data_IF_142332490907
#
_entry.id   IF_142332490907
#
_cell.length_a   1.000
_cell.length_b   1.000
_cell.length_c   1.000
_cell.angle_alpha   90.00
_cell.angle_beta   90.00
_cell.angle_gamma   90.00
#
_symmetry.space_group_name_H-M   'P 1'
#
loop_
_entity.id
_entity.type
_entity.pdbx_description
1 polymer ?
#
# COMPACT_ATOMS: atom_id res chain seq x y z
N UNK A 1 -14.24 -32.35 -1.06
CA UNK A 1 -13.40 -31.57 -1.55
C UNK A 1 -12.27 -31.73 -0.22
N UNK A 2 -11.40 -32.58 0.00
CA UNK A 2 -10.78 -32.96 0.90
C UNK A 2 -9.97 -31.64 1.84
N UNK A 3 -10.72 -32.22 3.12
CA UNK A 3 -10.03 -31.47 4.30
C UNK A 3 -8.25 -32.40 5.06
N UNK A 4 -7.82 -31.48 3.36
CA UNK A 4 -5.81 -31.95 3.90
C UNK A 4 -5.74 -31.38 5.76
N UNK A 5 -5.09 -32.65 6.41
CA UNK A 5 -4.49 -32.66 7.72
C UNK A 5 -3.79 -31.44 8.10
N UNK A 6 -4.57 -30.63 8.43
CA UNK A 6 -3.43 -29.17 8.83
C UNK A 6 -3.03 -29.35 10.03
N UNK A 7 -1.65 -29.62 10.20
CA UNK A 7 -0.78 -30.19 11.35
C UNK A 7 -0.40 -28.23 11.63
N UNK A 8 -0.79 -28.26 13.11
CA UNK A 8 -0.42 -27.22 13.64
C UNK A 8 0.83 -26.52 13.28
N UNK A 9 1.79 -25.07 13.39
CA UNK A 9 3.25 -25.26 13.56
C UNK A 9 3.47 -24.90 14.52
N UNK A 10 4.51 -25.40 14.71
CA UNK A 10 5.20 -26.04 16.00
C UNK A 10 5.46 -25.19 17.38
N UNK A 11 5.52 -23.85 16.72
CA UNK A 11 4.91 -22.88 18.28
C UNK A 11 3.89 -22.71 18.85
N UNK A 12 2.45 -23.15 18.10
CA UNK A 12 1.07 -22.92 18.26
C UNK A 12 1.33 -23.80 19.28
N UNK A 13 1.84 -24.67 19.62
CA UNK A 13 2.36 -26.28 20.64
C UNK A 13 3.07 -26.02 21.78
N UNK A 14 3.58 -24.61 21.86
CA UNK A 14 4.74 -23.94 22.95
C UNK A 14 3.89 -23.82 23.93
N UNK A 15 4.33 -24.61 24.93
CA UNK A 15 3.87 -24.25 26.47
C UNK A 15 4.33 -22.47 26.61
N UNK A 16 3.86 -22.15 27.64
CA UNK A 16 4.30 -20.89 28.44
C UNK A 16 6.13 -20.73 28.60
N UNK A 17 5.68 -21.87 29.19
CA UNK A 17 7.48 -22.80 30.11
C UNK A 17 8.48 -22.67 28.84
N UNK A 18 7.63 -23.01 27.67
CA UNK A 18 8.87 -22.95 26.25
C UNK A 18 9.32 -21.94 25.69
N UNK A 19 8.30 -20.64 25.80
CA UNK A 19 8.11 -19.45 25.52
C UNK A 19 9.34 -18.63 26.41
N UNK A 20 8.97 -18.71 27.76
CA UNK A 20 10.15 -18.15 29.06
C UNK A 20 11.25 -19.08 28.69
N UNK A 21 12.08 -20.62 28.23
CA UNK A 21 13.12 -20.70 28.30
C UNK A 21 13.90 -20.67 26.78
N UNK A 22 13.22 -19.75 25.71
CA UNK A 22 13.78 -19.59 24.94
C UNK A 22 14.53 -18.16 24.84
N UNK A 23 15.21 -17.74 26.01
CA UNK A 23 16.12 -17.21 26.27
C UNK A 23 15.78 -15.34 26.81
N UNK A 24 16.75 -14.55 26.94
CA UNK A 24 16.66 -13.34 26.88
C UNK A 24 16.01 -12.19 25.30
N UNK A 25 15.06 -11.73 25.57
CA UNK A 25 14.67 -10.88 24.26
C UNK A 25 15.66 -10.60 23.70
N UNK A 26 15.81 -11.15 22.10
CA UNK A 26 16.88 -10.86 21.48
C UNK A 26 16.75 -9.50 20.83
N UNK A 27 17.91 -8.67 20.70
CA UNK A 27 17.82 -7.32 20.16
C UNK A 27 17.08 -7.17 18.91
N UNK A 28 16.65 -6.18 18.48
CA UNK A 28 15.29 -5.91 17.13
C UNK A 28 16.47 -6.17 16.01
N UNK A 29 15.72 -7.13 14.81
CA UNK A 29 16.64 -7.01 13.60
C UNK A 29 16.63 -5.67 13.14
N UNK A 30 17.90 -5.49 12.46
CA UNK A 30 17.97 -4.20 11.69
C UNK A 30 17.67 -4.69 10.68
N UNK A 31 16.49 -3.96 10.45
CA UNK A 31 15.99 -4.03 9.01
C UNK A 31 17.10 -2.98 7.72
N UNK A 32 17.32 -4.12 6.65
CA UNK A 32 17.89 -3.15 5.17
C UNK A 32 17.34 -2.00 5.13
N UNK A 33 18.11 -0.99 4.62
CA UNK A 33 17.62 0.09 4.33
C UNK A 33 16.41 0.21 2.96
N UNK A 34 15.61 1.00 3.57
CA UNK A 34 14.85 0.70 2.57
C UNK A 34 15.28 1.09 0.99
N UNK A 35 14.06 0.86 0.05
CA UNK A 35 14.66 1.31 -1.44
C UNK A 35 13.51 2.22 -1.62
N UNK A 36 13.35 3.19 -1.85
CA UNK A 36 12.65 4.21 -1.92
C UNK A 36 13.12 5.04 -2.99
N UNK A 37 12.24 4.74 -3.84
CA UNK A 37 11.92 5.65 -5.20
C UNK A 37 11.93 7.43 -5.40
N UNK A 38 12.29 7.99 -6.43
CA UNK A 38 11.75 9.61 -6.39
C UNK A 38 10.24 9.37 -7.05
N UNK A 39 9.48 9.78 -6.46
CA UNK A 39 8.29 10.08 -6.77
C UNK A 39 7.95 11.31 -7.26
N UNK A 40 6.97 12.04 -7.49
CA UNK A 40 6.58 13.50 -8.00
C UNK A 40 4.91 13.15 -7.81
N UNK A 41 3.89 14.62 -7.63
CA UNK A 41 2.96 15.09 -7.58
C UNK A 41 2.65 16.01 -8.90
N UNK A 42 1.45 15.58 -9.75
CA UNK A 42 1.25 16.24 -10.68
C UNK A 42 -0.30 16.50 -10.56
N UNK A 43 -0.24 17.81 -11.90
CA UNK A 43 -1.78 17.93 -12.60
C UNK A 43 -1.73 17.21 -13.57
N UNK A 44 -2.94 15.68 -13.76
CA UNK A 44 -2.42 14.91 -14.39
C UNK A 44 -4.17 14.91 -15.26
N UNK A 45 -3.74 14.76 -16.98
CA UNK A 45 -4.88 14.95 -18.06
C UNK A 45 -5.14 13.23 -17.92
N UNK A 46 -6.31 12.92 -17.64
CA UNK A 46 -7.04 11.51 -17.20
C UNK A 46 -8.52 11.26 -18.07
N UNK A 47 -8.36 10.20 -18.48
CA UNK A 47 -9.27 9.48 -19.40
C UNK A 47 -10.39 8.64 -18.53
N UNK A 48 -11.79 8.69 -18.78
CA UNK A 48 -12.77 7.38 -17.85
C UNK A 48 -12.84 6.66 -19.01
N UNK A 49 -12.82 5.49 -18.85
CA UNK A 49 -12.81 4.62 -20.38
C UNK A 49 -14.21 4.29 -20.80
N UNK A 50 -14.98 4.54 -19.59
CA UNK A 50 -16.46 3.86 -19.65
C UNK A 50 -17.28 5.26 -20.50
N UNK A 51 -16.89 6.53 -20.47
CA UNK A 51 -17.65 7.65 -20.55
C UNK A 51 -17.03 8.12 -21.58
N UNK A 52 -15.61 8.12 -22.00
CA UNK A 52 -14.64 9.09 -22.52
C UNK A 52 -14.42 10.21 -22.16
N UNK A 53 -14.88 10.57 -21.01
CA UNK A 53 -14.54 12.27 -20.28
C UNK A 53 -13.13 12.15 -20.05
N UNK A 54 -12.60 13.73 -20.01
CA UNK A 54 -11.41 13.55 -19.95
C UNK A 54 -11.61 14.66 -19.22
N UNK A 55 -10.45 14.73 -17.48
CA UNK A 55 -10.47 15.39 -16.64
C UNK A 55 -9.34 15.78 -16.44
N UNK A 56 -9.08 17.17 -15.91
CA UNK A 56 -7.67 17.22 -14.91
C UNK A 56 -7.60 16.67 -13.36
N UNK A 57 -6.73 15.79 -13.41
CA UNK A 57 -6.97 15.35 -12.01
C UNK A 57 -5.62 16.00 -11.00
N UNK A 58 -5.98 16.66 -9.60
CA UNK A 58 -4.75 16.79 -8.69
C UNK A 58 -4.40 16.14 -8.43
N UNK A 59 -2.74 16.46 -7.82
CA UNK A 59 -1.99 15.28 -6.83
C UNK A 59 -2.14 14.04 -7.55
N UNK A 60 -1.81 13.76 -8.58
CA UNK A 60 -2.12 12.47 -8.92
C UNK A 60 0.13 11.93 -8.67
N UNK A 61 -0.14 10.89 -8.21
CA UNK A 61 1.33 10.50 -7.45
C UNK A 61 1.90 9.53 -8.56
N UNK A 62 3.45 9.87 -8.95
CA UNK A 62 3.78 8.65 -9.70
C UNK A 62 5.38 8.67 -9.64
N UNK A 63 6.18 7.54 -10.30
CA UNK A 63 7.33 7.91 -10.15
C UNK A 63 7.79 8.63 -11.32
N UNK A 64 9.13 9.53 -10.75
CA UNK A 64 9.67 10.98 -11.74
C UNK A 64 9.99 9.88 -12.57
N UNK A 65 11.23 9.08 -13.07
CA UNK A 65 11.48 8.03 -14.04
C UNK A 65 10.51 7.91 -15.13
N UNK A 66 8.78 7.97 -14.96
CA UNK A 66 8.17 8.37 -16.07
C UNK A 66 7.96 9.30 -16.90
N UNK A 67 7.89 10.85 -15.95
CA UNK A 67 7.73 12.26 -16.44
C UNK A 67 9.18 12.31 -17.48
N UNK A 68 10.34 11.54 -17.22
CA UNK A 68 11.21 11.57 -18.12
C UNK A 68 11.99 10.42 -19.06
N UNK A 69 10.98 8.67 -19.05
CA UNK A 69 11.19 8.15 -19.83
C UNK A 69 11.28 8.79 -21.62
N UNK A 70 12.48 9.53 -22.02
CA UNK A 70 12.82 9.12 -23.87
C UNK A 70 13.39 7.65 -23.28
N UNK A 71 12.76 6.26 -23.75
CA UNK A 71 13.63 5.23 -24.27
C UNK A 71 13.99 4.24 -23.26
N UNK A 72 13.67 3.25 -22.43
CA UNK A 72 13.95 2.06 -22.55
C UNK A 72 14.28 0.83 -23.14
N UNK A 73 15.23 0.15 -23.00
CA UNK A 73 15.33 -0.77 -24.11
C UNK A 73 14.58 -2.08 -24.01
N UNK A 74 14.53 -3.05 -24.94
CA UNK A 74 13.73 -4.10 -25.13
C UNK A 74 12.97 -4.89 -24.23
N UNK A 75 11.38 -5.44 -24.75
CA UNK A 75 10.96 -6.29 -24.58
C UNK A 75 9.82 -6.51 -23.39
N UNK A 76 10.15 -6.01 -22.25
CA UNK A 76 9.44 -5.60 -21.26
C UNK A 76 8.38 -4.33 -21.28
N UNK A 77 6.91 -4.51 -21.66
CA UNK A 77 6.26 -3.31 -21.47
C UNK A 77 6.25 -3.13 -19.78
N UNK A 78 7.10 -1.48 -19.65
CA UNK A 78 6.66 -1.15 -18.16
C UNK A 78 5.46 -1.08 -17.96
N UNK A 79 4.65 -1.26 -16.76
CA UNK A 79 3.17 -0.91 -16.80
C UNK A 79 3.71 0.40 -15.91
N UNK A 80 3.44 1.62 -16.70
CA UNK A 80 3.39 2.59 -16.33
C UNK A 80 2.19 3.21 -14.87
N UNK A 81 2.22 3.11 -14.16
CA UNK A 81 1.17 3.29 -13.07
C UNK A 81 1.55 4.84 -11.92
N UNK A 82 0.19 5.11 -11.87
CA UNK A 82 0.08 6.00 -11.14
C UNK A 82 -0.83 6.09 -9.97
N UNK A 83 -0.67 6.89 -9.05
CA UNK A 83 -2.00 7.15 -7.95
C UNK A 83 -3.09 8.20 -7.63
N UNK A 84 -4.18 8.43 -7.64
CA UNK A 84 -4.78 9.27 -7.14
C UNK A 84 -5.76 9.29 -6.17
N UNK A 85 -5.45 10.19 -5.30
CA UNK A 85 -5.65 9.79 -3.86
C UNK A 85 -7.43 10.64 -3.88
N UNK A 86 -8.28 9.41 -3.03
CA UNK A 86 -9.59 9.78 -3.49
C UNK A 86 -10.16 10.31 -1.73
N UNK A 87 -9.94 9.34 -1.05
CA UNK A 87 -10.43 9.37 0.61
C UNK A 87 -9.77 9.17 1.55
N UNK A 88 -9.54 9.73 2.32
CA UNK A 88 -8.83 9.73 3.51
C UNK A 88 -9.27 8.22 4.53
N UNK A 89 -8.91 7.23 5.43
CA UNK A 89 -8.77 6.41 5.60
C UNK A 89 -8.64 6.82 7.13
N UNK A 90 -7.55 7.54 7.63
CA UNK A 90 -6.83 7.12 9.11
C UNK A 90 -5.98 8.31 9.38
N UNK A 91 -6.00 9.14 10.27
CA UNK A 91 -5.27 9.54 10.12
C UNK A 91 -3.91 8.67 11.61
N UNK A 92 -2.62 9.33 10.98
CA UNK A 92 -1.47 8.41 11.73
C UNK A 92 -0.43 9.67 12.48
N UNK A 93 -0.04 9.02 13.36
CA UNK A 93 1.12 10.21 13.88
C UNK A 93 1.77 11.38 13.07
N UNK A 94 2.64 10.61 11.67
CA UNK A 94 3.71 11.37 11.28
C UNK A 94 2.38 11.65 9.41
N UNK A 95 1.20 11.91 9.59
CA UNK A 95 0.44 11.89 8.40
C UNK A 95 -0.55 10.79 8.31
N UNK A 96 -1.31 10.43 7.27
CA UNK A 96 -2.63 9.77 6.96
C UNK A 96 -2.46 8.70 6.07
N UNK A 97 -3.46 7.64 6.04
CA UNK A 97 -3.80 6.77 5.14
C UNK A 97 -5.34 7.18 4.41
N UNK A 98 -4.74 6.79 2.72
CA UNK A 98 -5.24 7.12 2.25
C UNK A 98 -5.93 6.05 0.84
N UNK A 99 -7.20 5.80 0.31
CA UNK A 99 -7.74 5.39 -0.48
C UNK A 99 -7.24 6.02 -1.70
N UNK A 100 -6.80 5.63 -2.71
CA UNK A 100 -6.14 6.05 -4.10
C UNK A 100 -6.78 4.70 -4.98
N UNK A 101 -6.87 5.60 -6.49
CA UNK A 101 -7.65 4.72 -7.81
C UNK A 101 -6.13 4.98 -8.31
N UNK A 102 -5.92 3.55 -8.85
CA UNK A 102 -4.92 3.19 -9.50
C UNK A 102 -5.48 3.77 -11.41
N UNK A 103 -4.41 4.54 -11.74
CA UNK A 103 -4.22 4.75 -12.93
C UNK A 103 -3.19 4.04 -14.05
N UNK A 104 -3.52 4.10 -14.82
CA UNK A 104 -2.72 3.15 -16.21
C UNK A 104 -2.39 4.43 -17.15
N UNK A 105 -1.67 4.13 -17.94
CA UNK A 105 -1.09 5.41 -19.46
C UNK A 105 -2.21 4.70 -20.18
N UNK A 106 -2.58 5.65 -20.69
CA UNK A 106 -3.98 5.60 -21.86
C UNK A 106 -2.93 5.85 -23.09
N UNK A 107 -3.48 5.24 -23.95
CA UNK A 107 -2.97 5.18 -25.70
C UNK A 107 -3.87 5.67 -26.42
N UNK A 108 -3.77 6.07 -27.35
CA UNK A 108 -4.95 6.60 -28.69
C UNK A 108 -5.16 8.17 -28.71
N UNK A 109 -6.50 8.33 -29.34
CA UNK A 109 -6.79 9.46 -29.50
C UNK A 109 -6.43 10.51 -28.32
N UNK A 110 -6.89 10.60 -27.30
CA UNK A 110 -6.39 11.44 -26.04
C UNK A 110 -5.01 11.89 -25.81
N UNK A 111 -4.28 10.65 -25.73
CA UNK A 111 -2.43 10.88 -25.58
C UNK A 111 -2.02 11.59 -27.20
N UNK A 112 -2.60 11.50 -28.46
CA UNK A 112 -2.37 12.15 -29.52
C UNK A 112 -2.52 13.51 -29.62
N UNK A 113 -4.07 14.02 -29.05
CA UNK A 113 -4.45 15.22 -28.63
C UNK A 113 -3.72 16.27 -27.63
N UNK A 114 -3.22 15.44 -26.68
CA UNK A 114 -2.17 15.79 -25.93
C UNK A 114 -0.96 16.45 -26.26
N UNK A 115 -0.41 15.31 -27.02
CA UNK A 115 0.96 15.30 -27.66
C UNK A 115 0.71 16.84 -28.68
N UNK A 116 -0.01 16.95 -29.60
CA UNK A 116 -0.33 18.00 -30.35
C UNK A 116 -0.69 19.07 -29.72
N UNK A 117 -1.31 18.91 -28.68
CA UNK A 117 -1.34 20.31 -28.05
C UNK A 117 -0.17 21.28 -27.11
N UNK A 118 0.77 19.97 -26.84
CA UNK A 118 2.17 20.58 -26.45
C UNK A 118 2.96 20.54 -27.38
N UNK A 119 2.78 20.55 -28.82
CA UNK A 119 3.52 21.01 -30.41
C UNK A 119 4.37 19.73 -30.57
N UNK A 120 4.15 18.72 -30.42
CA UNK A 120 4.89 17.61 -30.69
C UNK A 120 3.90 16.25 -30.90
N UNK A 121 4.94 15.34 -32.04
CA UNK A 121 4.19 14.40 -32.68
C UNK A 121 3.85 13.55 -31.64
N UNK A 122 2.56 13.12 -31.80
CA UNK A 122 2.29 11.91 -31.31
C UNK A 122 3.02 10.16 -31.23
N UNK A 123 3.35 9.98 -29.96
CA UNK A 123 4.33 8.91 -29.76
C UNK A 123 5.66 9.51 -28.83
N UNK A 124 5.82 10.96 -29.48
CA UNK A 124 7.12 11.58 -28.99
C UNK A 124 7.23 11.34 -27.25
N UNK A 125 8.40 10.91 -26.93
CA UNK A 125 9.07 10.49 -25.41
C UNK A 125 8.33 12.13 -24.51
N UNK A 126 8.80 13.12 -25.17
CA UNK A 126 8.20 14.74 -24.51
C UNK A 126 6.94 14.84 -24.48
N UNK A 127 5.88 14.27 -25.22
CA UNK A 127 4.52 14.47 -24.98
C UNK A 127 3.94 14.35 -23.78
N UNK A 128 3.36 15.13 -23.23
CA UNK A 128 2.48 14.78 -21.95
C UNK A 128 2.27 13.48 -21.70
N UNK A 129 2.23 12.87 -20.22
CA UNK A 129 1.20 11.65 -19.90
C UNK A 129 -0.35 11.39 -19.91
N UNK A 130 -0.91 10.80 -21.05
CA UNK A 130 -2.40 10.54 -20.29
C UNK A 130 -2.64 9.52 -19.75
N UNK A 131 -3.20 9.48 -18.52
CA UNK A 131 -3.84 8.53 -17.79
C UNK A 131 -5.40 7.79 -17.82
N UNK A 132 -5.24 6.60 -17.78
CA UNK A 132 -7.04 6.18 -17.74
C UNK A 132 -6.86 5.77 -16.12
N UNK A 133 -8.30 5.36 -15.56
CA UNK A 133 -8.62 5.21 -14.75
C UNK A 133 -8.72 3.37 -14.35
N UNK A 134 -8.46 2.82 -13.89
CA UNK A 134 -8.51 1.29 -13.90
C UNK A 134 -9.64 0.78 -13.14
N UNK A 135 -9.83 1.49 -12.38
CA UNK A 135 -11.04 0.99 -11.23
C UNK A 135 -10.30 0.42 -9.93
N UNK A 136 -9.24 -0.44 -9.85
CA UNK A 136 -8.65 -1.13 -9.10
C UNK A 136 -8.37 0.35 -7.86
N UNK A 137 -7.85 -0.12 -6.54
CA UNK A 137 -7.27 0.66 -5.60
C UNK A 137 -6.38 0.41 -4.70
N UNK A 138 -5.55 1.28 -4.47
CA UNK A 138 -4.16 1.03 -2.99
C UNK A 138 -4.63 1.82 -2.38
N UNK A 139 -4.07 1.36 -0.84
CA UNK A 139 -3.38 2.00 0.32
C UNK A 139 -2.80 2.46 0.21
N UNK A 140 -2.74 4.10 0.72
CA UNK A 140 -0.94 5.11 0.34
C UNK A 140 -0.87 5.41 1.51
N UNK A 141 0.04 5.23 2.94
CA UNK A 141 0.11 5.81 3.73
C UNK A 141 1.67 6.86 3.56
N UNK A 142 0.83 8.01 3.91
CA UNK A 142 1.61 9.11 3.15
C UNK A 142 2.01 10.16 4.72
N UNK A 143 3.55 9.84 4.86
CA UNK A 143 3.81 10.37 5.87
C UNK A 143 5.00 12.01 5.35
N UNK A 144 4.26 12.92 6.15
CA UNK A 144 4.99 14.21 6.00
C UNK A 144 6.26 14.44 6.66
N UNK A 145 6.98 15.08 5.54
CA UNK A 145 8.47 14.89 6.12
C UNK A 145 9.17 15.98 7.23
N UNK A 146 8.30 17.06 7.33
CA UNK A 146 7.78 18.19 8.50
C UNK A 146 7.49 17.61 9.59
N UNK A 147 6.41 16.75 9.33
CA UNK A 147 6.25 15.89 11.24
C UNK A 147 7.26 15.14 11.37
N UNK A 148 7.70 14.28 11.20
CA UNK A 148 8.84 13.56 11.12
C UNK A 148 10.22 14.16 11.55
N UNK A 149 10.49 15.74 10.52
CA UNK A 149 11.27 16.38 11.71
C UNK A 149 11.29 16.97 13.07
N UNK A 150 9.82 17.45 12.80
CA UNK A 150 9.57 18.15 14.12
C UNK A 150 9.01 17.66 15.59
N UNK A 151 8.67 16.01 15.00
CA UNK A 151 9.01 14.91 15.88
C UNK A 151 10.04 13.76 16.40
N UNK A 152 11.31 14.52 15.54
CA UNK A 152 12.68 13.62 15.81
C UNK A 152 12.85 13.08 17.06
N UNK A 153 13.43 12.22 17.68
CA UNK A 153 13.83 12.45 19.54
C UNK A 153 13.00 12.81 20.14
N UNK A 154 11.38 12.36 19.92
CA UNK A 154 10.41 12.49 21.42
C UNK A 154 9.45 11.71 20.71
N UNK A 155 9.48 10.38 19.56
CA UNK A 155 8.82 9.18 19.92
C UNK A 155 9.96 8.56 19.38
N UNK A 156 9.78 7.12 19.93
CA UNK A 156 10.25 5.78 19.80
C UNK A 156 9.78 5.81 18.41
N UNK A 157 9.28 5.83 17.60
CA UNK A 157 8.13 5.61 15.91
C UNK A 157 8.96 6.47 15.19
N UNK A 158 9.92 5.32 14.40
CA UNK A 158 10.87 5.63 13.04
C UNK A 158 9.84 5.28 11.89
N UNK A 159 9.21 5.97 10.65
CA UNK A 159 8.73 5.78 9.86
C UNK A 159 9.57 4.80 8.82
N UNK A 160 10.82 5.42 9.16
CA UNK A 160 11.54 4.75 7.54
C UNK A 160 11.77 3.17 8.21
N UNK A 161 12.08 2.98 9.78
CA UNK A 161 12.05 1.47 10.06
C UNK A 161 10.86 0.92 10.16
N UNK A 162 9.85 1.63 10.07
CA UNK A 162 8.46 0.61 9.58
C UNK A 162 8.22 0.63 7.97
N UNK A 163 8.79 1.03 7.01
CA UNK A 163 8.76 0.54 5.80
C UNK A 163 9.64 0.02 5.47
N UNK A 164 10.78 -0.21 5.90
CA UNK A 164 11.96 -1.51 5.66
C UNK A 164 11.70 -2.46 6.31
N UNK A 165 10.77 -2.57 7.23
CA UNK A 165 10.31 -3.51 8.01
C UNK A 165 8.73 -4.33 6.46
N UNK A 166 8.34 -3.33 6.54
CA UNK A 166 7.08 -3.84 5.37
C UNK A 166 7.71 -4.26 3.88
N UNK A 167 8.59 -3.89 3.53
CA UNK A 167 9.62 -4.01 2.47
C UNK A 167 9.97 -5.55 2.73
N UNK A 168 10.75 -5.70 3.78
CA UNK A 168 11.11 -6.77 4.41
C UNK A 168 9.84 -7.87 4.10
N UNK A 169 9.22 -7.63 4.63
CA UNK A 169 7.60 -8.57 4.78
C UNK A 169 7.33 -8.63 3.01
N UNK A 170 7.43 -7.67 2.37
CA UNK A 170 7.16 -7.63 1.22
C UNK A 170 5.51 -8.28 0.58
N UNK A 171 4.90 -8.43 -0.53
CA UNK A 171 3.26 -8.22 -0.67
C UNK A 171 3.44 -9.98 -0.71
N UNK A 172 4.07 -10.93 -0.52
CA UNK A 172 3.82 -12.68 -0.80
C UNK A 172 3.43 -13.22 0.34
N UNK A 173 2.67 -12.37 1.34
CA UNK A 173 1.99 -13.43 2.31
C UNK A 173 0.88 -13.10 2.07
N UNK A 174 -0.38 -13.95 1.95
CA UNK A 174 -1.89 -13.45 1.77
C UNK A 174 -2.35 -12.80 3.60
N UNK A 175 -1.61 -12.78 4.50
CA UNK A 175 -2.03 -12.91 5.82
C UNK A 175 -1.31 -11.29 6.38
N UNK A 176 -0.35 -11.26 5.99
CA UNK A 176 0.68 -9.89 6.35
C UNK A 176 0.82 -8.91 5.30
N UNK A 177 0.27 -7.53 5.28
CA UNK A 177 0.27 -6.40 5.09
C UNK A 177 1.87 -6.28 4.84
N UNK A 178 2.47 -5.78 3.45
CA UNK A 178 3.90 -5.36 2.98
C UNK A 178 3.55 -4.20 2.32
N UNK A 179 4.49 -3.50 1.87
CA UNK A 179 4.50 -2.67 1.17
C UNK A 179 4.93 -3.28 -0.50
N UNK A 180 4.12 -2.78 -1.59
CA UNK A 180 4.43 -3.45 -2.69
C UNK A 180 5.45 -2.35 -3.43
N UNK A 181 5.61 -0.92 -3.22
CA UNK A 181 6.58 -0.43 -3.75
C UNK A 181 6.79 1.29 -2.43
N UNK A 182 7.25 1.85 -2.50
CA UNK A 182 7.34 3.15 -2.07
C UNK A 182 8.15 4.41 -2.50
N UNK A 183 7.51 5.57 -2.47
CA UNK A 183 8.17 6.48 -2.83
C UNK A 183 7.99 7.50 -2.20
N UNK A 184 9.09 8.69 -2.57
CA UNK A 184 9.09 9.86 -1.70
C UNK A 184 9.38 11.34 -2.81
N UNK A 185 8.43 12.19 -2.58
CA UNK A 185 8.70 13.94 -3.09
C UNK A 185 9.47 14.34 -2.07
N UNK A 186 9.73 15.75 -2.36
CA UNK A 186 10.09 16.53 -0.96
C UNK A 186 9.35 17.07 0.73
N UNK A 187 8.10 16.77 0.49
CA UNK A 187 7.41 16.77 0.94
C UNK A 187 6.93 15.36 1.94
N UNK A 188 6.64 14.52 1.03
CA UNK A 188 6.52 13.33 1.47
C UNK A 188 6.99 11.72 1.25
N UNK A 189 6.95 10.97 2.58
CA UNK A 189 7.41 9.91 1.93
C UNK A 189 6.07 8.73 1.61
N UNK A 190 6.01 7.76 0.99
CA UNK A 190 4.57 7.24 0.30
C UNK A 190 4.76 6.01 0.55
N UNK A 191 3.78 4.78 1.49
CA UNK A 191 3.95 3.60 1.64
C UNK A 191 3.02 2.75 0.73
N UNK A 192 2.97 2.63 -0.39
CA UNK A 192 2.23 1.63 -1.27
C UNK A 192 1.86 0.63 -1.08
N UNK A 193 0.50 0.20 -0.56
CA UNK A 193 0.03 -1.37 -0.42
C UNK A 193 -1.00 -1.51 -0.82
N UNK A 194 -1.54 -3.02 -0.54
CA UNK A 194 -2.87 -3.67 -1.24
C UNK A 194 -3.61 -2.60 -0.24
N UNK A 195 -5.45 -2.45 -1.37
CA UNK A 195 -6.58 -2.21 -0.27
C UNK A 195 -7.07 -2.79 0.29
N UNK A 196 -7.72 -2.80 2.13
CA UNK A 196 -8.65 -3.45 2.34
C UNK A 196 -9.92 -3.64 2.12
N UNK A 197 -10.61 -4.39 1.12
CA UNK A 197 -12.11 -3.19 1.63
C UNK A 197 -12.97 -3.40 2.44
N UNK A 198 -12.77 -4.44 3.08
CA UNK A 198 -13.03 -4.76 4.48
C UNK A 198 -13.06 -3.98 5.63
N UNK A 199 -11.95 -3.16 5.49
CA UNK A 199 -11.18 -2.17 6.47
C UNK A 199 -10.35 -2.95 6.96
N UNK A 200 -10.45 -2.36 8.42
CA UNK A 200 -9.67 -3.26 9.73
C UNK A 200 -10.49 -4.40 10.67
N UNK A 201 -10.27 -5.37 10.97
CA UNK A 201 -10.99 -6.53 12.50
C UNK A 201 -11.61 -5.66 13.44
N UNK A 202 -11.17 -4.56 14.19
CA UNK A 202 -11.76 -3.79 14.90
C UNK A 202 -13.29 -3.73 14.31
N UNK A 203 -12.91 -2.81 13.59
CA UNK A 203 -14.61 -2.05 12.83
C UNK A 203 -15.00 -3.32 12.05
N UNK A 204 -14.46 -4.79 11.92
CA UNK A 204 -15.74 -5.50 11.71
C UNK A 204 -16.60 -6.00 12.82
N UNK A 205 -15.64 -6.30 14.13
CA UNK A 205 -16.19 -6.47 15.33
C UNK A 205 -17.03 -5.75 15.86
N UNK A 206 -17.03 -4.53 15.54
CA UNK A 206 -17.85 -3.42 16.07
C UNK A 206 -19.07 -4.22 15.26
N UNK A 207 -19.12 -3.59 13.99
CA UNK A 207 -20.32 -4.08 13.33
C UNK A 207 -21.50 -4.94 13.54
N UNK A 208 -20.81 -6.03 14.19
CA UNK A 208 -21.16 -7.20 14.57
C UNK A 208 -21.71 -6.85 15.85
N UNK A 209 -21.17 -5.80 16.76
CA UNK A 209 -22.27 -5.41 18.43
C UNK A 209 -22.66 -5.19 17.50
N UNK A 210 -22.79 -3.98 16.59
CA UNK A 210 -24.03 -3.22 16.44
C UNK A 210 -24.82 -3.55 15.84
N UNK A 211 -25.18 -4.80 15.17
CA UNK A 211 -25.91 -5.45 14.53
C UNK A 211 -26.89 -6.17 15.23
N UNK A 212 -25.90 -6.61 16.46
CA UNK A 212 -26.61 -7.45 17.25
C UNK A 212 -27.12 -6.17 18.39
N UNK A 213 -27.52 -4.96 18.31
CA UNK A 213 -27.75 -4.42 19.43
C UNK A 213 -26.87 -4.42 20.77
N UNK A 214 -26.13 -4.50 20.77
CA UNK A 214 -24.87 -5.14 21.49
C UNK A 214 -25.02 -6.09 22.43
N UNK A 215 -25.82 -7.12 22.12
CA UNK A 215 -26.35 -8.29 23.47
C UNK A 215 -25.41 -9.52 22.21
N UNK A 216 -25.02 -9.32 21.34
CA UNK A 216 -23.77 -10.32 20.65
C UNK A 216 -22.90 -10.18 20.08
N UNK A 217 -21.38 -10.44 20.30
CA UNK A 217 -20.31 -10.25 19.72
C UNK A 217 -20.27 -11.05 18.12
N UNK A 218 -19.03 -11.20 17.47
CA UNK A 218 -18.88 -11.50 16.35
C UNK A 218 -19.23 -13.17 16.55
N UNK A 219 -19.35 -14.24 16.15
CA UNK A 219 -19.88 -15.37 16.45
C UNK A 219 -18.71 -16.52 16.06
N UNK A 220 -18.76 -17.19 17.21
CA UNK A 220 -17.17 -17.76 17.46
C UNK A 220 -16.66 -19.10 16.12
N UNK A 221 -17.93 -19.05 15.35
CA UNK A 221 -17.10 -19.76 13.80
C UNK A 221 -15.97 -19.01 13.24
N UNK A 222 -16.91 -17.29 13.11
CA UNK A 222 -16.59 -16.48 12.30
C UNK A 222 -15.20 -15.69 12.94
N UNK A 223 -15.24 -15.69 14.23
CA UNK A 223 -13.55 -15.22 15.19
C UNK A 223 -12.97 -16.32 14.75
N UNK A 224 -13.12 -17.85 15.29
CA UNK A 224 -12.71 -18.98 14.90
C UNK A 224 -11.50 -18.62 13.62
N UNK A 225 -12.59 -18.37 12.33
CA UNK A 225 -11.40 -18.04 11.14
C UNK A 225 -11.03 -17.18 11.08
N UNK A 226 -10.97 -16.11 11.73
CA UNK A 226 -9.79 -15.01 10.92
C UNK A 226 -8.67 -15.00 12.61
N UNK A 227 -8.72 -15.81 13.58
CA UNK A 227 -7.73 -15.94 14.64
C UNK A 227 -7.00 -16.94 13.80
N UNK A 228 -7.81 -18.20 13.13
CA UNK A 228 -6.86 -18.89 12.18
C UNK A 228 -5.75 -18.65 11.07
N UNK A 229 -6.12 -17.01 10.76
CA UNK A 229 -5.31 -16.40 9.35
C UNK A 229 -4.37 -15.88 10.46
N UNK A 230 -4.46 -15.39 11.50
CA UNK A 230 -3.28 -14.77 12.50
C UNK A 230 -2.76 -15.19 12.70
N UNK A 231 -2.82 -16.90 13.05
CA UNK A 231 -1.83 -17.73 13.25
C UNK A 231 -1.20 -18.10 12.51
N UNK A 232 -1.62 -18.57 11.52
CA UNK A 232 -0.88 -18.61 9.80
C UNK A 232 0.13 -17.61 9.25
N UNK A 233 0.11 -16.05 10.02
CA UNK A 233 1.52 -15.49 9.64
C UNK A 233 2.76 -16.26 9.72
N UNK A 234 2.67 -17.06 10.76
CA UNK A 234 4.14 -17.62 11.61
C UNK A 234 5.01 -18.16 10.07
N UNK A 235 4.87 -19.14 9.08
CA UNK A 235 5.47 -19.74 8.00
C UNK A 235 6.58 -18.28 7.04
N UNK A 236 6.52 -16.88 7.39
CA UNK A 236 6.95 -16.21 6.75
C UNK A 236 7.52 -15.33 7.78
N UNK A 237 7.46 -15.15 9.08
CA UNK A 237 8.54 -14.02 9.63
C UNK A 237 7.54 -12.44 9.60
N UNK A 238 7.39 -12.10 10.99
CA UNK A 238 7.21 -10.79 11.42
C UNK A 238 5.50 -10.32 11.84
N UNK A 239 5.11 -10.31 12.61
CA UNK A 239 3.60 -9.63 12.88
C UNK A 239 4.12 -8.22 13.59
N UNK A 240 3.56 -7.34 12.18
CA UNK A 240 3.51 -5.91 13.02
C UNK A 240 2.12 -5.81 12.41
N UNK A 241 1.09 -5.52 13.40
CA UNK A 241 0.12 -4.96 13.64
C UNK A 241 0.17 -3.76 13.71
N UNK A 242 -0.02 -2.40 12.74
CA UNK A 242 -0.11 -0.52 12.79
C UNK A 242 -1.47 -0.70 12.42
N UNK A 243 -1.68 0.26 13.94
CA UNK A 243 -2.69 1.14 13.88
C UNK A 243 -2.27 2.55 13.45
#
# INVERSE_FOLDING_TARGET
MDFQNFQPAAHAQHAFTAVGASGPAARPLDFPEPIVKRGVRVNALVVHPTTGQREILQGVIHKEELSNSAVLAKGEQLEFVAYWPRRRLQDAIYGSVWACLVLRRHYGVAADDAARAAGVEPGNPAAPTVWEVTGEHVAIKMVEWANVHRMRGRLLEDPVKEIAAMQLIGAGSPHVLGSTEVLQDDDFLYSIMPYCAGGDLFGVVVNYAEENDGEGGMPEPVARYWFRQVLQVRYGGIFLSFY
#
